data_IF_041601696134
#
_entry.id   IF_041601696134
#
_cell.length_a   1.000
_cell.length_b   1.000
_cell.length_c   1.000
_cell.angle_alpha   90.00
_cell.angle_beta   90.00
_cell.angle_gamma   90.00
#
_symmetry.space_group_name_H-M   'P 1'
#
loop_
_entity.id
_entity.type
_entity.pdbx_description
1 polymer ?
#
# COMPACT_ATOMS: atom_id res chain seq x y z
N UNK A 1 34.48 -15.99 14.79
CA UNK A 1 33.59 -16.71 14.55
C UNK A 1 32.60 -16.63 15.23
N UNK A 2 31.29 -15.85 14.04
CA UNK A 2 30.64 -14.39 14.61
C UNK A 2 29.92 -14.35 15.91
N UNK A 3 29.63 -13.65 16.19
CA UNK A 3 29.14 -12.99 17.44
C UNK A 3 27.76 -13.63 17.72
N UNK A 4 27.49 -14.21 18.99
CA UNK A 4 25.52 -14.61 18.99
C UNK A 4 25.03 -13.33 18.91
N UNK A 5 24.19 -13.16 17.70
CA UNK A 5 23.08 -12.68 17.60
C UNK A 5 22.34 -12.98 18.65
N UNK A 6 22.36 -11.77 19.43
CA UNK A 6 21.57 -10.94 20.79
C UNK A 6 20.13 -11.07 20.08
N UNK A 7 19.60 -12.36 19.82
CA UNK A 7 18.38 -12.24 19.84
C UNK A 7 17.54 -12.19 20.80
N UNK A 8 16.86 -10.77 20.61
CA UNK A 8 15.68 -9.86 21.64
C UNK A 8 14.66 -10.49 22.39
N UNK A 9 15.29 -11.61 23.36
CA UNK A 9 14.33 -12.83 23.38
C UNK A 9 13.56 -12.10 24.78
N UNK A 10 13.95 -11.29 25.83
CA UNK A 10 13.37 -10.85 27.27
C UNK A 10 13.08 -9.80 27.27
N UNK A 11 13.16 -8.44 26.66
CA UNK A 11 13.11 -7.75 27.51
C UNK A 11 11.55 -6.39 27.45
N UNK A 12 10.71 -6.73 26.71
CA UNK A 12 9.07 -6.51 26.89
C UNK A 12 8.00 -7.26 26.48
N UNK A 13 7.51 -8.13 26.69
CA UNK A 13 6.86 -9.55 25.96
C UNK A 13 4.81 -9.00 26.55
N UNK A 14 5.11 -8.24 27.88
CA UNK A 14 3.56 -7.56 27.92
C UNK A 14 3.22 -6.80 26.66
N UNK A 15 3.59 -5.33 27.13
CA UNK A 15 3.09 -4.54 26.12
C UNK A 15 2.89 -4.50 24.49
N UNK A 16 4.63 -4.79 24.35
CA UNK A 16 4.94 -4.85 22.82
C UNK A 16 3.94 -5.83 22.02
N UNK A 17 3.70 -6.71 22.28
CA UNK A 17 2.91 -7.91 21.54
C UNK A 17 1.49 -7.63 21.62
N UNK A 18 0.68 -6.52 21.56
CA UNK A 18 -0.54 -5.64 21.39
C UNK A 18 0.29 -4.84 20.48
N UNK A 19 1.06 -4.45 20.54
CA UNK A 19 1.45 -2.82 19.81
C UNK A 19 1.83 -3.66 18.49
N UNK A 20 2.77 -4.46 18.80
CA UNK A 20 3.18 -5.12 17.18
C UNK A 20 1.77 -6.31 16.52
N UNK A 21 1.14 -6.42 17.14
CA UNK A 21 0.07 -7.13 16.72
C UNK A 21 -0.66 -5.99 15.80
N UNK A 22 -1.19 -4.52 16.48
CA UNK A 22 -1.88 -4.05 15.83
C UNK A 22 -1.07 -3.38 15.00
N UNK A 23 0.23 -3.05 14.98
CA UNK A 23 1.29 -2.60 13.92
C UNK A 23 1.26 -3.67 12.54
N UNK A 24 0.87 -4.82 12.97
CA UNK A 24 0.68 -5.87 11.61
C UNK A 24 -0.18 -5.61 10.98
N UNK A 25 -1.43 -5.40 11.63
CA UNK A 25 -2.61 -5.41 11.19
C UNK A 25 -2.73 -3.95 10.21
N UNK A 26 -2.32 -2.94 11.36
CA UNK A 26 -2.53 -1.57 10.34
C UNK A 26 -1.69 -1.88 9.10
N UNK A 27 -0.53 -2.50 9.23
CA UNK A 27 0.53 -2.74 8.31
C UNK A 27 -0.09 -3.54 6.83
N UNK A 28 -1.27 -4.56 6.96
CA UNK A 28 -2.12 -5.43 6.29
C UNK A 28 -3.22 -4.61 5.74
N UNK A 29 -3.26 -3.68 6.25
CA UNK A 29 -4.89 -2.86 6.28
C UNK A 29 -3.89 -1.26 5.10
N UNK A 30 -2.77 -1.10 5.50
CA UNK A 30 -2.26 0.05 4.84
C UNK A 30 -1.79 -0.84 3.22
N UNK A 31 -1.20 -1.75 3.24
CA UNK A 31 -1.04 -2.65 1.91
C UNK A 31 -2.35 -2.94 0.97
N UNK A 32 -3.34 -3.14 1.28
CA UNK A 32 -4.81 -3.63 0.72
C UNK A 32 -5.51 -1.86 0.00
N UNK A 33 -5.48 -1.11 1.19
CA UNK A 33 -5.77 0.45 0.81
C UNK A 33 -5.20 0.81 -0.71
N UNK A 34 -3.47 0.68 -0.82
CA UNK A 34 -2.67 1.17 -1.34
C UNK A 34 -3.15 0.38 -2.81
N UNK A 35 -3.07 -0.98 -2.81
CA UNK A 35 -3.57 -1.79 -4.12
C UNK A 35 -4.82 -0.97 -4.79
N UNK A 36 -6.16 -1.19 -3.67
CA UNK A 36 -7.22 -0.44 -4.37
C UNK A 36 -7.07 0.73 -4.52
N UNK A 37 -6.61 1.80 -4.10
CA UNK A 37 -6.18 3.41 -4.11
C UNK A 37 -5.46 2.70 -5.82
N UNK A 38 -4.81 1.87 -6.28
CA UNK A 38 -3.77 2.15 -7.46
C UNK A 38 -4.73 1.77 -8.75
N UNK A 39 -6.05 0.33 -8.40
CA UNK A 39 -6.66 -0.06 -9.34
C UNK A 39 -8.11 1.02 -9.87
N UNK A 40 -8.05 2.25 -8.84
CA UNK A 40 -9.15 3.72 -8.99
C UNK A 40 -8.38 4.30 -9.64
N UNK A 41 -6.96 4.54 -9.40
CA UNK A 41 -5.97 5.52 -9.83
C UNK A 41 -5.94 5.34 -11.73
N UNK A 42 -5.38 4.09 -11.98
CA UNK A 42 -6.40 3.58 -13.49
C UNK A 42 -7.00 3.44 -14.16
N UNK A 43 -8.16 3.30 -13.31
CA UNK A 43 -9.55 3.34 -13.73
C UNK A 43 -9.83 5.00 -13.90
N UNK A 44 -9.24 5.37 -12.92
CA UNK A 44 -9.52 7.31 -13.13
C UNK A 44 -8.73 7.67 -14.39
N UNK A 45 -7.80 7.19 -14.51
CA UNK A 45 -7.20 7.62 -15.69
C UNK A 45 -7.63 7.23 -17.03
N UNK A 46 -7.61 5.84 -17.11
CA UNK A 46 -8.55 5.17 -18.45
C UNK A 46 -10.54 5.80 -18.97
N UNK A 47 -10.62 6.06 -17.27
CA UNK A 47 -11.99 7.16 -17.83
C UNK A 47 -11.78 8.19 -18.63
N UNK A 48 -10.73 9.24 -17.82
CA UNK A 48 -9.93 10.68 -18.30
C UNK A 48 -9.84 10.35 -19.54
N UNK A 49 -8.98 9.53 -20.37
CA UNK A 49 -8.75 9.00 -21.88
C UNK A 49 -10.05 8.85 -22.64
N UNK A 50 -11.36 8.62 -22.37
CA UNK A 50 -12.40 8.07 -22.46
C UNK A 50 -13.12 9.09 -22.88
N UNK A 51 -13.00 10.72 -22.00
CA UNK A 51 -13.92 11.71 -22.29
C UNK A 51 -13.04 12.58 -22.75
N UNK A 52 -12.15 12.26 -24.28
CA UNK A 52 -11.43 12.77 -24.44
C UNK A 52 -12.43 13.14 -25.68
N UNK A 53 -12.80 14.36 -26.13
CA UNK A 53 -14.02 14.55 -27.46
C UNK A 53 -13.12 13.99 -28.36
N UNK A 54 -13.31 12.86 -29.19
CA UNK A 54 -12.22 12.91 -30.42
C UNK A 54 -12.60 13.89 -31.12
N UNK A 55 -10.91 14.45 -31.31
CA UNK A 55 -11.08 15.83 -32.35
C UNK A 55 -11.48 15.33 -33.85
N UNK A 56 -12.83 15.45 -34.15
CA UNK A 56 -13.27 15.24 -35.60
C UNK A 56 -12.37 16.20 -35.82
N UNK A 57 -12.10 15.94 -37.32
CA UNK A 57 -12.20 16.54 -38.33
C UNK A 57 -12.35 18.04 -38.74
N UNK A 58 -10.75 18.39 -38.37
CA UNK A 58 -10.32 19.39 -39.59
C UNK A 58 -9.71 19.21 -40.67
N UNK A 59 -10.42 18.72 -41.64
CA UNK A 59 -10.38 18.44 -42.79
C UNK A 59 -11.28 19.71 -43.27
N UNK A 60 -10.22 20.95 -43.55
CA UNK A 60 -10.51 21.74 -44.62
C UNK A 60 -9.25 22.62 -44.67
#
# INVERSE_FOLDING_TARGET
MDAPADIDDGARAGTTSQETTELREARRRIRLLEQESEVLRWAAAYLSQAHRPGKGSTRL
#
